data_IF_408301750890
#
_entry.id   IF_408301750890
#
_cell.length_a   1.000
_cell.length_b   1.000
_cell.length_c   1.000
_cell.angle_alpha   90.00
_cell.angle_beta   90.00
_cell.angle_gamma   90.00
#
_symmetry.space_group_name_H-M   'P 1'
#
loop_
_entity.id
_entity.type
_entity.pdbx_description
1 polymer ?
#
# COMPACT_ATOMS: atom_id res chain seq x y z
N UNK A 1 -0.97 22.37 -14.07
CA UNK A 1 0.20 23.63 -14.36
C UNK A 1 1.14 24.05 -12.81
N UNK A 2 1.82 22.97 -12.77
CA UNK A 2 2.07 22.72 -11.19
C UNK A 2 3.72 24.10 -11.02
N UNK A 3 3.98 24.37 -11.93
CA UNK A 3 5.28 25.46 -11.91
C UNK A 3 4.81 26.93 -12.18
N UNK A 4 3.33 27.25 -12.34
CA UNK A 4 3.25 28.66 -12.66
C UNK A 4 3.50 29.65 -11.09
N UNK A 5 4.20 30.39 -12.15
CA UNK A 5 4.85 31.20 -10.99
C UNK A 5 6.07 31.05 -10.07
N UNK A 6 6.94 29.90 -10.75
CA UNK A 6 8.08 29.09 -10.01
C UNK A 6 9.14 29.36 -10.96
N UNK A 7 10.55 29.31 -10.40
CA UNK A 7 11.64 29.40 -11.33
C UNK A 7 11.95 28.15 -11.42
N UNK A 8 11.48 27.00 -12.12
CA UNK A 8 11.69 25.48 -11.83
C UNK A 8 11.43 24.80 -13.54
N UNK A 9 11.84 24.21 -13.83
CA UNK A 9 11.96 22.56 -14.62
C UNK A 9 11.13 21.72 -14.50
N UNK A 10 10.45 21.48 -15.15
CA UNK A 10 9.30 19.64 -14.86
C UNK A 10 9.86 19.12 -16.10
N UNK A 11 10.11 18.21 -15.60
CA UNK A 11 10.44 16.58 -16.76
C UNK A 11 10.44 15.42 -16.96
N UNK A 12 9.22 15.39 -17.60
CA UNK A 12 8.77 13.59 -17.35
C UNK A 12 9.75 12.74 -17.43
N UNK A 13 10.72 11.76 -17.03
CA UNK A 13 11.01 11.14 -17.06
C UNK A 13 10.90 9.78 -17.25
N UNK A 14 9.94 9.26 -16.87
CA UNK A 14 8.87 7.86 -16.67
C UNK A 14 9.60 6.77 -17.96
N UNK A 15 9.76 7.46 -18.98
CA UNK A 15 10.89 6.44 -19.87
C UNK A 15 12.19 6.50 -20.02
N UNK A 16 12.84 7.08 -19.44
CA UNK A 16 14.23 7.98 -19.31
C UNK A 16 15.03 6.74 -18.07
N UNK A 17 13.99 6.34 -16.95
CA UNK A 17 14.47 5.82 -15.84
C UNK A 17 13.90 4.17 -15.59
N UNK A 18 14.56 3.09 -15.58
CA UNK A 18 14.27 1.66 -15.42
C UNK A 18 14.19 1.62 -13.82
N UNK A 19 12.63 0.67 -13.73
CA UNK A 19 12.80 0.29 -11.83
C UNK A 19 12.88 -1.21 -11.77
N UNK A 20 13.09 -1.29 -10.20
CA UNK A 20 13.22 -2.96 -9.98
C UNK A 20 12.77 -3.26 -8.45
N UNK A 21 11.60 -4.04 -8.21
CA UNK A 21 11.66 -3.60 -6.92
C UNK A 21 11.88 -5.67 -6.34
N UNK A 22 12.88 -5.12 -5.41
CA UNK A 22 13.34 -6.60 -4.83
C UNK A 22 12.69 -6.74 -3.69
N UNK A 23 11.96 -7.46 -3.14
CA UNK A 23 11.02 -7.53 -2.12
C UNK A 23 10.62 -8.68 -1.09
N UNK A 24 10.76 -9.09 -0.13
CA UNK A 24 10.85 -9.96 1.06
C UNK A 24 12.00 -10.21 1.53
N UNK A 25 11.75 -11.30 2.64
CA UNK A 25 12.80 -11.32 3.41
C UNK A 25 14.58 -11.63 3.13
N UNK A 26 14.77 -12.42 2.38
CA UNK A 26 15.94 -12.70 1.81
C UNK A 26 16.14 -11.66 0.94
N UNK A 27 15.99 -10.52 0.80
CA UNK A 27 15.87 -9.25 -0.44
C UNK A 27 17.35 -8.79 -0.28
N UNK A 28 17.71 -8.51 0.98
CA UNK A 28 18.90 -8.23 1.63
C UNK A 28 20.34 -9.04 1.23
N UNK A 29 20.03 -10.62 1.38
CA UNK A 29 20.93 -11.40 1.04
C UNK A 29 20.87 -11.16 -0.31
N UNK A 30 20.40 -11.27 -1.30
CA UNK A 30 20.21 -11.45 -2.43
C UNK A 30 21.11 -10.85 -3.34
N UNK A 31 20.28 -9.33 -2.69
CA UNK A 31 21.73 -7.89 -3.54
C UNK A 31 22.78 -8.56 -3.11
N UNK A 32 22.86 -8.64 -1.80
CA UNK A 32 24.64 -8.60 -1.51
C UNK A 32 25.05 -9.67 -2.37
N UNK A 33 24.57 -10.66 -2.31
CA UNK A 33 25.02 -11.59 -3.77
C UNK A 33 24.90 -11.58 -5.13
N UNK A 34 24.04 -10.46 -5.22
CA UNK A 34 24.20 -10.03 -6.35
C UNK A 34 25.67 -8.62 -6.66
N UNK A 35 26.10 -8.49 -5.61
CA UNK A 35 27.15 -7.19 -5.44
C UNK A 35 26.65 -6.30 -5.03
N UNK A 36 25.74 -5.76 -4.73
CA UNK A 36 25.40 -4.36 -3.88
C UNK A 36 25.62 -4.61 -2.51
N UNK A 37 26.23 -3.42 -2.30
CA UNK A 37 27.28 -3.36 -0.97
C UNK A 37 26.91 -2.05 -0.30
N UNK A 38 27.12 -2.09 0.86
CA UNK A 38 26.86 -0.74 1.54
C UNK A 38 24.78 -0.80 2.53
N UNK A 39 24.19 -1.83 2.15
CA UNK A 39 22.73 -1.90 2.28
C UNK A 39 22.62 -2.16 3.79
N UNK A 40 23.67 -2.36 4.45
CA UNK A 40 23.85 -3.06 5.55
C UNK A 40 23.89 -1.76 6.92
N UNK A 41 24.07 -0.36 6.27
CA UNK A 41 23.67 0.48 6.72
C UNK A 41 22.68 1.51 6.26
N UNK A 42 22.01 1.23 5.32
CA UNK A 42 20.77 1.80 4.59
C UNK A 42 19.52 1.44 5.55
N UNK A 43 19.13 2.59 6.21
CA UNK A 43 18.20 3.00 7.07
C UNK A 43 16.77 2.74 5.78
N UNK A 44 15.40 2.63 6.68
CA UNK A 44 14.38 2.64 6.07
C UNK A 44 13.97 4.36 5.18
N UNK A 45 13.19 4.44 4.13
CA UNK A 45 13.38 5.89 3.04
C UNK A 45 14.80 6.27 3.25
N UNK A 46 15.72 5.43 3.58
CA UNK A 46 17.26 5.84 3.01
C UNK A 46 17.06 5.40 1.27
N UNK A 47 18.38 6.33 0.82
CA UNK A 47 18.87 6.10 -0.52
C UNK A 47 20.44 5.94 -0.56
N UNK A 48 20.69 4.97 -1.59
CA UNK A 48 21.89 4.60 -1.55
C UNK A 48 22.18 4.83 -3.41
N UNK A 49 23.41 5.39 -3.40
CA UNK A 49 24.12 5.19 -4.97
C UNK A 49 25.06 4.36 -4.74
N UNK A 50 25.27 3.72 -5.69
CA UNK A 50 26.32 2.40 -5.97
C UNK A 50 26.39 2.39 -7.59
N UNK A 51 27.03 1.15 -7.84
CA UNK A 51 27.68 0.58 -8.82
C UNK A 51 27.32 -0.75 -8.29
N UNK A 52 26.73 -1.46 -10.58
CA UNK A 52 26.82 -2.40 -10.10
C UNK A 52 27.33 -3.34 -11.39
N UNK A 53 27.69 -4.26 -11.61
CA UNK A 53 28.55 -4.72 -13.14
C UNK A 53 29.14 -3.24 -14.30
N UNK A 54 29.79 -1.86 -13.30
CA UNK A 54 30.14 -1.20 -14.41
C UNK A 54 28.90 0.35 -14.60
N UNK A 55 27.62 -0.64 -14.23
CA UNK A 55 26.59 0.84 -14.48
C UNK A 55 26.27 1.29 -13.37
N UNK A 56 25.08 2.45 -12.81
CA UNK A 56 24.94 3.48 -12.22
C UNK A 56 23.30 2.79 -11.42
N UNK A 57 23.46 2.18 -10.12
CA UNK A 57 21.85 2.11 -9.68
C UNK A 57 22.23 2.69 -8.29
N UNK A 58 20.60 3.40 -8.22
CA UNK A 58 20.19 4.08 -7.35
C UNK A 58 19.30 3.26 -6.47
N UNK A 59 19.36 2.82 -4.98
CA UNK A 59 18.86 1.88 -4.26
C UNK A 59 18.20 2.65 -3.42
N UNK A 60 16.33 2.61 -3.14
CA UNK A 60 16.24 2.99 -2.14
C UNK A 60 15.60 2.11 -1.10
N UNK A 61 15.45 2.03 0.21
CA UNK A 61 14.89 1.21 1.18
C UNK A 61 13.67 1.54 1.26
N UNK A 62 12.79 1.24 0.50
CA UNK A 62 11.37 1.22 0.01
C UNK A 62 11.02 0.24 -0.29
N UNK A 63 9.36 -0.21 -0.14
CA UNK A 63 8.42 -0.90 -0.83
C UNK A 63 7.48 -1.47 -0.74
N UNK A 64 6.46 -1.86 -1.27
CA UNK A 64 4.59 -2.09 -1.04
C UNK A 64 4.41 -3.37 -0.89
N UNK A 65 5.74 -4.15 -0.32
CA UNK A 65 4.87 -5.55 0.04
C UNK A 65 4.60 -5.80 2.07
N UNK A 66 4.98 -5.02 2.61
CA UNK A 66 4.82 -4.66 4.30
C UNK A 66 5.88 -5.61 4.56
N UNK A 67 6.82 -6.19 3.98
CA UNK A 67 7.92 -6.96 4.33
C UNK A 67 9.15 -6.06 4.21
N UNK A 68 10.55 -7.00 4.54
CA UNK A 68 11.86 -6.12 4.02
C UNK A 68 11.97 -5.78 2.59
N UNK A 69 12.70 -5.08 2.01
CA UNK A 69 12.59 -4.44 0.43
C UNK A 69 13.29 -3.35 -0.14
N UNK A 70 13.62 -3.44 -1.29
CA UNK A 70 14.05 -2.35 -1.92
C UNK A 70 14.11 -2.14 -3.56
N UNK A 71 14.16 -0.96 -3.66
CA UNK A 71 13.99 -0.43 -5.10
C UNK A 71 14.84 -0.16 -5.74
N UNK A 72 15.37 -0.62 -6.87
CA UNK A 72 16.75 -0.51 -7.71
C UNK A 72 16.21 0.43 -8.94
N UNK A 73 16.86 1.49 -9.10
CA UNK A 73 16.62 2.26 -10.34
C UNK A 73 18.08 2.61 -11.25
N UNK A 74 18.00 2.65 -12.17
CA UNK A 74 18.97 2.82 -13.40
C UNK A 74 18.28 3.21 -15.01
N UNK A 75 19.44 3.14 -15.63
CA UNK A 75 18.92 3.65 -16.90
C UNK A 75 17.97 2.36 -17.43
N UNK A 76 17.18 2.95 -18.65
CA UNK A 76 16.45 1.55 -19.06
C UNK A 76 17.37 0.96 -20.14
N UNK A 77 18.79 1.43 -20.65
CA UNK A 77 19.65 0.40 -21.22
C UNK A 77 20.45 -0.87 -20.62
N UNK A 78 20.34 -0.56 -19.30
CA UNK A 78 20.89 -1.26 -18.04
C UNK A 78 19.71 -2.56 -17.50
N UNK A 79 18.39 -2.35 -17.99
CA UNK A 79 17.52 -2.85 -16.97
C UNK A 79 17.43 -4.31 -17.07
N UNK A 80 17.89 -4.91 -18.42
CA UNK A 80 17.57 -6.57 -18.37
C UNK A 80 18.97 -7.17 -18.01
N UNK A 81 20.06 -6.18 -17.50
CA UNK A 81 21.00 -6.68 -17.03
C UNK A 81 21.26 -6.88 -15.90
N UNK A 82 20.18 -5.73 -15.33
CA UNK A 82 19.85 -5.29 -13.87
C UNK A 82 19.07 -6.67 -13.36
N UNK A 83 17.85 -7.18 -14.10
CA UNK A 83 16.90 -8.07 -13.67
C UNK A 83 17.88 -9.22 -13.99
N UNK A 84 18.40 -9.93 -14.68
CA UNK A 84 19.49 -10.78 -14.99
C UNK A 84 20.57 -10.82 -14.02
N UNK A 85 21.10 -10.28 -13.75
CA UNK A 85 22.18 -9.99 -12.27
C UNK A 85 21.36 -10.65 -11.18
N UNK A 86 20.16 -10.17 -10.84
CA UNK A 86 19.31 -10.74 -9.42
C UNK A 86 19.22 -11.75 -9.81
N UNK A 87 18.16 -11.80 -10.68
CA UNK A 87 17.83 -12.89 -11.06
C UNK A 87 18.25 -14.59 -10.72
N UNK A 88 19.73 -14.02 -11.57
CA UNK A 88 20.51 -15.57 -11.79
C UNK A 88 20.96 -15.80 -9.78
N UNK A 89 21.24 -15.01 -9.17
CA UNK A 89 21.35 -15.21 -7.94
C UNK A 89 20.85 -16.48 -7.39
N UNK A 90 19.70 -16.92 -7.75
CA UNK A 90 18.91 -18.06 -7.42
C UNK A 90 19.49 -19.53 -7.86
N UNK A 91 20.47 -19.22 -8.78
CA UNK A 91 20.79 -20.60 -9.68
C UNK A 91 22.39 -20.84 -8.60
N UNK A 92 22.48 -20.35 -7.66
CA UNK A 92 23.51 -20.44 -6.53
C UNK A 92 22.94 -21.44 -5.74
N UNK A 93 21.38 -22.23 -5.30
CA UNK A 93 20.73 -22.59 -4.83
C UNK A 93 20.56 -22.85 -3.63
N UNK A 94 21.23 -21.39 -2.79
CA UNK A 94 20.81 -20.79 -1.63
C UNK A 94 19.24 -19.52 -1.56
N UNK A 95 19.04 -19.52 -2.53
CA UNK A 95 18.18 -18.24 -2.73
C UNK A 95 16.66 -18.57 -3.78
N UNK A 96 15.53 -18.32 -3.09
CA UNK A 96 14.24 -18.81 -4.03
C UNK A 96 13.93 -17.35 -4.62
N UNK A 97 14.57 -16.60 -5.37
CA UNK A 97 14.00 -15.59 -6.03
C UNK A 97 13.03 -15.79 -7.51
N UNK A 98 12.07 -15.46 -7.14
CA UNK A 98 10.89 -15.40 -8.03
C UNK A 98 10.11 -14.11 -8.21
N UNK A 99 9.51 -14.26 -9.85
CA UNK A 99 8.67 -12.77 -10.33
C UNK A 99 7.27 -13.11 -9.68
N UNK A 100 6.98 -11.86 -9.06
CA UNK A 100 5.90 -11.77 -8.91
C UNK A 100 5.30 -10.37 -10.04
N UNK A 101 3.58 -10.56 -9.90
CA UNK A 101 2.81 -9.98 -11.04
C UNK A 101 1.73 -9.29 -9.88
N UNK A 102 1.24 -8.23 -10.27
CA UNK A 102 0.55 -7.08 -9.52
C UNK A 102 -0.55 -7.66 -9.25
N UNK A 103 -1.28 -8.96 -8.97
CA UNK A 103 -2.12 -9.65 -8.11
C UNK A 103 -1.86 -10.30 -7.05
N UNK A 104 -0.38 -11.01 -6.95
CA UNK A 104 0.66 -10.97 -5.69
C UNK A 104 0.92 -9.53 -5.03
N UNK A 105 0.94 -8.48 -5.47
CA UNK A 105 1.35 -6.86 -5.00
C UNK A 105 0.28 -6.72 -3.91
N UNK A 106 -0.81 -6.94 -4.71
CA UNK A 106 -2.29 -6.56 -4.08
C UNK A 106 -2.46 -6.80 -3.14
N UNK A 107 -2.43 -8.72 -3.28
CA UNK A 107 -2.59 -9.07 -1.77
C UNK A 107 -1.78 -9.08 -0.50
N UNK A 108 -0.02 -8.52 -1.07
CA UNK A 108 0.58 -8.49 0.01
C UNK A 108 0.32 -6.70 0.74
N UNK A 109 0.32 -5.92 -0.12
CA UNK A 109 0.19 -4.32 0.10
C UNK A 109 -1.47 -4.15 0.86
N UNK A 110 -2.36 -5.01 0.56
CA UNK A 110 -3.50 -5.03 1.05
C UNK A 110 -3.21 -5.47 3.05
N UNK A 111 -2.61 -6.94 3.29
CA UNK A 111 -2.15 -7.09 4.03
C UNK A 111 -1.17 -6.68 5.04
N UNK A 112 -0.08 -5.67 4.57
CA UNK A 112 0.30 -4.77 5.00
C UNK A 112 -0.32 -3.52 5.24
N UNK A 113 -2.10 -3.56 5.02
CA UNK A 113 -2.51 -2.13 5.28
C UNK A 113 -2.03 -0.99 4.37
N UNK A 114 -1.62 -1.35 3.34
CA UNK A 114 -1.17 0.12 2.33
C UNK A 114 -2.70 0.26 1.58
N UNK A 115 -2.26 1.62 1.45
CA UNK A 115 -3.58 2.06 0.28
C UNK A 115 -2.95 2.54 -1.02
N UNK A 116 -4.01 2.47 -2.36
CA UNK A 116 -3.54 2.92 -3.14
C UNK A 116 -4.84 4.37 -3.86
N UNK A 117 -4.00 4.96 -3.90
CA UNK A 117 -5.13 5.95 -5.03
C UNK A 117 -5.81 5.49 -5.85
N UNK A 118 -6.70 5.96 -6.11
CA UNK A 118 -8.02 5.22 -7.65
C UNK A 118 -8.70 4.08 -7.36
N UNK A 119 -7.65 3.34 -6.30
CA UNK A 119 -8.74 2.37 -5.66
C UNK A 119 -9.08 2.57 -4.67
N UNK A 120 -8.56 2.36 -3.75
CA UNK A 120 -8.94 2.71 -2.17
C UNK A 120 -9.63 3.99 -1.85
N UNK A 121 -8.71 5.37 -2.23
CA UNK A 121 -9.39 6.85 -2.57
C UNK A 121 -9.81 7.45 -3.46
N UNK A 122 -10.57 8.25 -3.76
CA UNK A 122 -10.39 9.58 -5.37
C UNK A 122 -9.33 10.65 -5.06
N UNK A 123 -8.84 10.51 -5.71
CA UNK A 123 -7.62 11.98 -5.09
C UNK A 123 -8.34 13.40 -5.77
N UNK A 124 -7.99 14.29 -5.04
CA UNK A 124 -8.40 15.55 -5.38
C UNK A 124 -8.02 15.86 -6.72
N UNK A 125 -7.70 15.47 -7.80
CA UNK A 125 -7.46 15.69 -9.00
C UNK A 125 -8.47 14.99 -9.93
N UNK A 126 -8.80 13.80 -9.17
CA UNK A 126 -9.57 12.67 -10.07
C UNK A 126 -10.73 12.97 -9.54
N UNK A 127 -11.40 12.90 -8.33
CA UNK A 127 -12.70 13.77 -8.25
C UNK A 127 -13.43 14.75 -8.68
N UNK A 128 -15.05 13.80 -9.22
CA UNK A 128 -15.92 14.85 -10.38
C UNK A 128 -16.32 15.54 -9.04
N UNK A 129 -16.91 14.63 -8.17
CA UNK A 129 -18.51 15.48 -7.31
C UNK A 129 -17.40 15.63 -6.03
N UNK A 130 -18.27 17.30 -5.41
CA UNK A 130 -17.42 17.12 -4.37
C UNK A 130 -17.89 16.31 -2.87
N UNK A 131 -16.90 15.75 -2.06
CA UNK A 131 -17.27 15.45 -1.04
C UNK A 131 -17.20 13.74 -1.17
N UNK A 132 -16.38 13.35 -2.80
CA UNK A 132 -16.00 12.17 -3.40
C UNK A 132 -14.73 11.46 -2.80
N UNK A 133 -14.02 13.48 -2.96
CA UNK A 133 -12.61 13.00 -2.41
C UNK A 133 -12.48 12.89 -0.56
N UNK A 134 -10.89 12.26 -0.69
CA UNK A 134 -10.79 11.82 0.70
C UNK A 134 -9.09 13.00 1.50
N UNK A 135 -9.75 13.42 2.32
CA UNK A 135 -8.99 13.83 3.73
C UNK A 135 -7.30 13.51 3.62
N UNK A 136 -6.45 13.58 3.97
CA UNK A 136 -5.41 12.76 4.90
C UNK A 136 -5.66 12.15 6.02
N UNK A 137 -6.90 13.18 6.76
CA UNK A 137 -7.50 12.43 7.85
C UNK A 137 -8.09 11.47 7.46
N UNK A 138 -9.38 11.35 6.96
CA UNK A 138 -10.28 10.46 6.50
C UNK A 138 -9.64 8.90 5.56
N UNK A 139 -8.23 9.14 5.29
CA UNK A 139 -7.44 8.13 5.10
C UNK A 139 -6.52 7.35 5.93
N UNK A 140 -6.63 8.19 7.03
CA UNK A 140 -5.50 7.65 8.11
C UNK A 140 -4.24 8.33 8.29
N UNK A 141 -3.92 9.27 7.27
CA UNK A 141 -2.73 9.66 6.53
C UNK A 141 -2.12 11.05 7.83
N UNK A 142 -3.19 11.25 8.58
CA UNK A 142 -2.60 12.87 9.34
C UNK A 142 -1.67 12.69 9.75
N UNK A 143 -0.72 11.73 9.81
CA UNK A 143 0.44 11.96 10.58
C UNK A 143 1.81 12.51 9.91
N UNK A 144 1.10 12.68 8.54
CA UNK A 144 2.25 12.80 7.17
C UNK A 144 2.00 14.52 7.29
N UNK A 145 1.02 14.88 7.63
CA UNK A 145 0.51 16.45 7.37
C UNK A 145 1.81 16.93 8.90
N UNK A 146 2.75 18.04 8.12
CA UNK A 146 3.84 18.77 8.80
C UNK A 146 2.34 20.17 8.75
N UNK A 147 2.11 21.09 10.28
CA UNK A 147 2.03 21.99 10.29
C UNK A 147 2.81 23.39 10.30
N UNK A 148 3.82 22.98 11.21
CA UNK A 148 4.65 23.89 10.93
C UNK A 148 5.13 24.29 9.55
N UNK A 149 5.33 24.19 8.92
CA UNK A 149 5.57 24.10 7.09
C UNK A 149 4.47 25.51 7.30
N UNK A 150 5.25 26.69 6.90
CA UNK A 150 4.53 28.09 6.44
C UNK A 150 3.71 27.94 5.71
N UNK A 151 3.45 27.47 4.47
CA UNK A 151 2.79 26.99 3.41
C UNK A 151 2.66 25.64 2.89
N UNK A 152 1.70 25.24 2.46
CA UNK A 152 1.65 24.24 1.55
C UNK A 152 -0.37 24.28 1.11
N UNK A 153 -0.80 23.93 -0.21
CA UNK A 153 -2.50 23.58 -0.52
C UNK A 153 -3.19 22.86 0.43
N UNK A 154 -4.08 23.11 1.04
CA UNK A 154 -4.96 23.00 1.58
C UNK A 154 -4.73 23.08 3.21
N UNK A 155 -3.11 23.84 3.54
CA UNK A 155 -3.10 23.99 4.79
C UNK A 155 -4.56 24.34 5.74
N UNK A 156 -4.96 25.48 5.34
CA UNK A 156 -6.37 25.88 5.96
C UNK A 156 -7.25 24.93 6.42
N UNK A 157 -7.73 24.59 5.01
CA UNK A 157 -8.75 23.58 5.12
C UNK A 157 -8.72 22.48 6.38
N UNK A 158 -7.55 21.26 6.13
CA UNK A 158 -7.01 20.78 7.20
C UNK A 158 -6.63 21.49 8.52
N UNK A 159 -6.62 22.10 9.06
CA UNK A 159 -6.50 23.23 10.35
C UNK A 159 -8.13 23.29 10.73
N UNK A 160 -8.73 23.67 10.23
CA UNK A 160 -10.23 23.72 10.55
C UNK A 160 -11.11 22.32 10.55
N UNK A 161 -10.31 21.52 9.65
CA UNK A 161 -10.97 19.94 9.40
C UNK A 161 -10.20 19.36 10.82
N UNK A 162 -9.24 19.39 11.18
CA UNK A 162 -8.81 19.07 12.33
C UNK A 162 -9.24 19.30 14.02
N UNK A 163 -9.96 20.65 13.46
CA UNK A 163 -11.23 20.90 15.09
C UNK A 163 -12.25 20.14 14.97
N UNK A 164 -13.18 19.53 13.98
CA UNK A 164 -13.96 18.85 13.84
C UNK A 164 -14.54 17.56 14.07
N UNK A 165 -15.40 16.97 14.18
CA UNK A 165 -15.55 14.88 14.37
C UNK A 165 -15.30 14.53 12.89
N UNK A 166 -14.51 13.73 12.94
CA UNK A 166 -14.64 12.75 11.53
C UNK A 166 -15.99 12.28 11.26
N UNK A 167 -15.91 11.97 10.11
CA UNK A 167 -17.68 11.80 9.23
C UNK A 167 -17.62 10.46 8.69
N UNK A 168 -16.14 10.62 8.02
CA UNK A 168 -15.70 9.20 7.10
C UNK A 168 -14.28 8.89 7.09
N UNK A 169 -14.00 7.58 7.40
CA UNK A 169 -12.53 6.89 7.55
C UNK A 169 -12.85 5.79 6.42
N UNK A 170 -11.65 5.79 5.80
CA UNK A 170 -10.62 4.48 5.41
C UNK A 170 -10.42 3.54 6.74
N UNK A 171 -11.23 2.58 6.63
CA UNK A 171 -10.94 1.50 7.66
C UNK A 171 -10.25 0.42 6.89
N UNK A 172 -9.54 -0.77 7.81
CA UNK A 172 -9.21 -2.29 7.80
C UNK A 172 -9.85 -2.84 8.47
N UNK A 173 -10.95 -3.51 7.46
CA UNK A 173 -11.95 -4.39 8.31
C UNK A 173 -10.78 -6.46 7.78
N UNK A 174 -11.49 -6.76 8.90
CA UNK A 174 -11.64 -8.47 8.93
C UNK A 174 -12.70 -8.81 8.39
N UNK A 175 -13.18 -9.52 7.53
CA UNK A 175 -14.67 -10.27 7.39
C UNK A 175 -14.90 -11.48 7.63
N UNK A 176 -15.78 -12.06 8.36
CA UNK A 176 -15.87 -13.14 8.94
C UNK A 176 -16.20 -14.01 7.98
N UNK A 177 -15.78 -15.61 7.90
CA UNK A 177 -16.29 -16.34 6.64
C UNK A 177 -15.38 -16.70 6.11
N UNK A 178 -15.80 -17.38 4.82
CA UNK A 178 -15.42 -17.56 4.06
C UNK A 178 -15.00 -17.05 2.36
N UNK A 179 -16.27 -16.42 3.03
CA UNK A 179 -16.84 -15.73 1.27
C UNK A 179 -16.16 -14.51 0.95
N UNK A 180 -15.65 -13.80 -0.42
CA UNK A 180 -15.06 -13.13 -0.52
C UNK A 180 -16.05 -12.22 -0.39
N UNK A 181 -16.17 -10.53 0.27
CA UNK A 181 -17.16 -9.52 0.21
C UNK A 181 -16.63 -8.72 -0.86
N UNK A 182 -16.70 -9.03 -2.31
CA UNK A 182 -16.49 -8.08 -3.31
C UNK A 182 -17.45 -7.10 -3.82
N UNK A 183 -16.79 -6.05 -3.66
CA UNK A 183 -17.95 -4.83 -3.70
C UNK A 183 -19.12 -4.37 -2.91
N UNK A 184 -18.76 -4.63 -1.76
CA UNK A 184 -20.23 -5.27 -0.81
C UNK A 184 -20.01 -3.66 -0.26
N UNK A 185 -21.79 -3.61 -0.21
CA UNK A 185 -21.85 -3.03 0.98
C UNK A 185 -22.02 -2.67 2.19
N UNK A 186 -21.60 -1.97 3.13
CA UNK A 186 -21.33 -2.53 4.54
C UNK A 186 -22.52 -1.82 4.91
N UNK A 187 -23.11 -2.20 6.46
CA UNK A 187 -24.25 -2.00 7.05
C UNK A 187 -23.86 -1.79 8.40
N UNK A 188 -25.35 -1.13 9.33
CA UNK A 188 -24.37 -0.85 11.05
C UNK A 188 -24.93 -2.38 11.66
N UNK A 189 -25.94 -3.06 10.89
CA UNK A 189 -26.89 -4.47 11.64
C UNK A 189 -26.93 -5.54 9.98
N UNK A 190 -27.47 -6.28 10.22
CA UNK A 190 -28.05 -7.22 9.08
C UNK A 190 -29.14 -6.30 8.56
N UNK A 191 -29.33 -6.15 7.19
CA UNK A 191 -30.05 -5.30 6.57
C UNK A 191 -30.81 -4.28 7.22
N UNK A 192 -29.68 -3.69 7.71
CA UNK A 192 -29.88 -2.59 8.64
C UNK A 192 -29.83 -1.09 7.36
N UNK A 193 -29.07 -0.15 8.28
CA UNK A 193 -28.63 0.89 7.65
C UNK A 193 -27.16 0.98 6.84
N UNK A 194 -27.02 1.38 6.05
CA UNK A 194 -25.82 1.45 5.14
C UNK A 194 -24.99 2.25 5.39
N UNK A 195 -23.92 2.19 5.87
CA UNK A 195 -22.54 3.10 6.68
C UNK A 195 -21.61 2.70 5.92
N UNK A 196 -20.99 2.02 4.79
CA UNK A 196 -20.11 2.60 3.99
C UNK A 196 -19.97 1.52 2.75
N UNK A 197 -18.76 1.51 2.17
CA UNK A 197 -18.37 0.33 1.11
C UNK A 197 -17.05 0.25 1.44
N UNK A 198 -16.88 -1.24 0.95
CA UNK A 198 -15.65 -1.94 0.53
C UNK A 198 -15.26 -1.07 -0.36
N UNK A 199 -13.46 -1.36 -0.57
CA UNK A 199 -12.86 -0.38 -1.97
C UNK A 199 -11.78 -1.90 -2.48
N UNK A 200 -10.94 -1.86 -1.63
CA UNK A 200 -10.37 -3.18 -2.24
C UNK A 200 -9.99 -4.49 -0.66
N UNK A 201 -10.31 -5.53 -1.54
CA UNK A 201 -10.40 -7.08 -0.82
C UNK A 201 -9.53 -7.80 -1.02
N UNK A 202 -9.26 -8.61 -0.44
CA UNK A 202 -8.57 -10.05 -1.02
C UNK A 202 -9.15 -11.31 -0.08
N UNK A 203 -8.53 -12.39 -0.23
CA UNK A 203 -8.10 -13.73 0.75
C UNK A 203 -6.71 -13.67 1.06
N UNK A 204 -6.48 -13.64 2.33
CA UNK A 204 -5.46 -14.13 3.33
C UNK A 204 -5.04 -15.12 2.52
N UNK A 205 -4.18 -15.90 2.57
CA UNK A 205 -3.62 -17.36 3.02
C UNK A 205 -2.74 -17.73 3.95
N UNK A 206 -2.15 -16.66 4.18
CA UNK A 206 -0.99 -16.60 6.02
C UNK A 206 -2.39 -16.16 6.75
N UNK A 207 -3.14 -15.44 7.13
CA UNK A 207 -4.35 -15.17 8.06
C UNK A 207 -5.69 -16.28 8.70
N UNK A 208 -5.59 -16.98 6.86
CA UNK A 208 -6.63 -17.18 6.50
C UNK A 208 -8.31 -17.13 6.62
N UNK A 209 -8.27 -15.58 6.26
CA UNK A 209 -9.32 -14.67 6.60
C UNK A 209 -9.18 -13.98 5.14
N UNK A 210 -10.54 -13.28 5.28
CA UNK A 210 -11.01 -11.88 4.33
C UNK A 210 -10.59 -10.52 4.61
N UNK A 211 -9.86 -9.95 3.74
CA UNK A 211 -9.39 -8.65 4.38
C UNK A 211 -9.65 -7.68 3.35
N UNK A 212 -10.31 -6.23 4.09
CA UNK A 212 -10.56 -5.41 2.81
C UNK A 212 -10.14 -4.17 3.92
N UNK A 213 -10.28 -3.31 2.57
CA UNK A 213 -10.12 -1.58 2.95
C UNK A 213 -11.59 -1.09 2.74
N UNK A 214 -11.61 -0.36 3.62
CA UNK A 214 -13.42 -0.14 3.36
C UNK A 214 -13.64 1.60 3.66
N UNK A 215 -14.32 2.33 2.88
CA UNK A 215 -14.70 3.89 3.27
C UNK A 215 -16.13 3.52 4.33
N UNK A 216 -16.26 4.18 5.60
CA UNK A 216 -17.07 4.10 6.02
C UNK A 216 -17.58 5.24 7.29
N UNK A 217 -18.73 5.50 7.12
CA UNK A 217 -19.17 6.88 8.29
C UNK A 217 -19.25 6.41 9.59
N UNK A 218 -18.72 7.64 10.16
CA UNK A 218 -18.22 7.83 11.56
C UNK A 218 -19.74 8.86 11.98
N UNK A 219 -20.27 8.61 12.86
CA UNK A 219 -21.35 9.47 13.76
C UNK A 219 -20.72 10.10 14.70
N UNK A 220 -20.31 11.51 15.03
CA UNK A 220 -19.81 12.52 16.38
C UNK A 220 -18.41 11.76 16.28
N UNK A 221 -17.64 11.03 15.48
CA UNK A 221 -16.32 10.79 15.64
C UNK A 221 -16.08 9.10 16.01
N UNK A 222 -17.53 8.68 16.30
CA UNK A 222 -17.18 7.34 16.53
C UNK A 222 -17.43 6.47 15.52
N UNK A 223 -16.93 5.16 15.07
CA UNK A 223 -17.51 4.17 14.09
C UNK A 223 -18.59 3.31 14.72
N UNK A 224 -19.29 2.87 13.85
CA UNK A 224 -20.77 1.86 14.11
C UNK A 224 -20.25 1.20 14.92
N UNK A 225 -21.18 0.75 15.82
CA UNK A 225 -21.37 0.06 17.06
C UNK A 225 -20.77 -1.91 16.06
N UNK A 226 -21.60 -2.00 15.51
CA UNK A 226 -21.01 -2.97 14.41
C UNK A 226 -21.42 -3.01 13.35
N UNK A 227 -20.66 -3.92 12.37
CA UNK A 227 -20.28 -3.57 10.63
C UNK A 227 -20.91 -5.02 10.14
N UNK A 228 -21.34 -5.05 9.24
CA UNK A 228 -21.70 -6.02 8.64
C UNK A 228 -21.73 -6.03 6.85
N UNK A 229 -21.27 -6.96 6.71
CA UNK A 229 -20.61 -6.88 4.83
C UNK A 229 -21.97 -7.67 4.34
N UNK A 230 -22.92 -7.35 2.81
CA UNK A 230 -23.89 -7.83 2.20
C UNK A 230 -22.92 -8.51 1.02
N UNK A 231 -23.05 -9.94 1.23
CA UNK A 231 -22.14 -10.73 0.25
C UNK A 231 -22.70 -11.02 -0.58
N UNK A 232 -22.71 -11.06 -1.91
CA UNK A 232 -23.52 -11.75 -2.93
C UNK A 232 -22.07 -13.10 -3.42
N UNK A 233 -22.59 -14.35 -4.04
CA UNK A 233 -22.33 -14.99 -4.67
C UNK A 233 -22.78 -16.18 -5.47
N UNK A 234 -22.17 -16.91 -5.80
CA UNK A 234 -22.88 -17.99 -6.54
C UNK A 234 -22.99 -19.23 -6.17
N UNK A 235 -23.79 -20.08 -6.20
CA UNK A 235 -24.04 -21.50 -6.04
C UNK A 235 -24.97 -22.05 -6.99
N UNK A 236 -24.20 -23.22 -7.48
CA UNK A 236 -24.77 -23.96 -8.77
C UNK A 236 -25.55 -22.69 -10.00
N UNK A 237 -25.06 -21.44 -10.45
CA UNK A 237 -25.14 -20.81 -11.11
C UNK A 237 -26.17 -19.60 -10.44
N UNK A 238 -26.51 -20.31 -9.73
CA UNK A 238 -27.82 -19.23 -8.45
C UNK A 238 -27.08 -17.96 -7.66
N UNK A 239 -27.69 -16.86 -7.79
CA UNK A 239 -27.18 -15.68 -6.69
C UNK A 239 -27.82 -15.96 -5.34
N UNK A 240 -26.89 -15.74 -4.26
CA UNK A 240 -27.03 -16.04 -2.71
C UNK A 240 -26.59 -15.10 -2.60
N UNK A 241 -27.72 -14.58 -1.16
CA UNK A 241 -26.71 -13.38 -0.05
C UNK A 241 -26.30 -14.07 0.90
N UNK A 242 -25.55 -13.85 1.87
CA UNK A 242 -24.69 -13.92 3.22
C UNK A 242 -24.40 -12.70 3.93
N UNK A 243 -24.48 -12.88 5.09
CA UNK A 243 -24.29 -11.63 5.89
C UNK A 243 -23.06 -12.04 6.51
N UNK A 244 -21.64 -11.22 6.51
CA UNK A 244 -20.37 -11.48 7.52
C UNK A 244 -20.34 -10.66 8.22
N UNK A 245 -20.26 -10.69 9.42
CA UNK A 245 -19.48 -9.70 10.71
C UNK A 245 -18.22 -9.35 10.24
N UNK A 246 -17.78 -7.65 10.29
CA UNK A 246 -16.76 -7.33 9.92
C UNK A 246 -16.29 -6.65 11.44
N UNK A 247 -15.17 -6.80 11.71
CA UNK A 247 -13.90 -6.10 12.37
C UNK A 247 -13.11 -5.54 11.89
N UNK A 248 -12.87 -4.26 12.31
CA UNK A 248 -11.79 -2.88 12.69
C UNK A 248 -10.61 -3.40 13.21
N UNK A 249 -9.78 -3.68 12.16
CA UNK A 249 -8.32 -3.28 12.44
C UNK A 249 -7.44 -1.89 12.65
N UNK A 250 -6.94 -2.16 14.10
CA UNK A 250 -5.97 -0.57 14.08
C UNK A 250 -4.50 -0.85 13.02
N UNK A 251 -3.78 -1.90 13.64
CA UNK A 251 -2.88 -2.29 12.77
C UNK A 251 -2.75 -2.87 11.48
N UNK A 252 -1.38 -3.27 10.59
CA UNK A 252 -1.75 -4.06 9.63
C UNK A 252 -2.31 -5.05 10.04
N UNK A 253 -2.99 -5.70 8.80
CA UNK A 253 -3.15 -7.25 8.95
C UNK A 253 -2.26 -7.98 9.25
N UNK A 254 -1.02 -7.94 8.50
CA UNK A 254 0.30 -9.14 9.02
C UNK A 254 1.32 -7.60 8.61
N UNK A 255 2.30 -8.07 10.16
CA UNK A 255 3.65 -6.86 9.60
C UNK A 255 4.64 -8.07 10.12
N UNK A 256 6.17 -8.15 9.80
CA UNK A 256 6.73 -9.03 9.96
C UNK A 256 7.96 -8.13 11.17
N UNK A 257 8.25 -8.00 11.91
CA UNK A 257 9.02 -7.86 12.86
C UNK A 257 10.46 -7.28 12.26
N UNK A 258 10.87 -7.80 11.23
CA UNK A 258 12.65 -7.56 10.71
C UNK A 258 12.29 -7.48 9.63
N UNK A 259 10.90 -6.29 8.96
CA UNK A 259 10.77 -5.35 7.74
C UNK A 259 11.62 -4.21 8.03
N UNK A 260 12.47 -3.52 9.05
CA UNK A 260 12.64 -2.29 9.27
C UNK A 260 14.00 -2.53 10.21
N UNK A 261 14.14 -3.84 10.61
CA UNK A 261 15.61 -3.52 11.17
C UNK A 261 16.82 -3.54 10.26
N UNK A 262 17.92 -2.67 10.81
CA UNK A 262 18.98 -2.17 10.44
C UNK A 262 19.98 -2.70 11.47
N UNK A 263 21.13 -3.35 10.92
CA UNK A 263 21.29 -3.72 9.70
C UNK A 263 20.70 -5.51 9.38
N UNK A 264 19.69 -5.45 8.24
CA UNK A 264 18.73 -6.94 7.91
C UNK A 264 19.63 -7.61 8.19
N UNK A 265 18.97 -8.81 8.88
CA UNK A 265 19.64 -10.58 8.61
C UNK A 265 19.79 -10.81 7.84
N UNK A 266 20.66 -11.57 7.80
CA UNK A 266 21.47 -12.47 6.33
C UNK A 266 20.82 -13.86 6.58
N UNK A 267 19.23 -13.97 6.30
CA UNK A 267 18.68 -14.65 5.98
C UNK A 267 19.18 -15.83 4.49
#
# INVERSE_FOLDING_TARGET
>A
MSSLGMDVTIVEETHDVAALAVQGPTSYSVLCAAGINGLDKLKLFGILHTELNGFKVMVSRTGYTGDLGYELWTEPVNGLDLWDVIFSVKDSGLYDVRAIGLAALEMVRIEAGFIMPGDDFNTAETAIRAGHDRSPFEIGLGWVINFDKPHFTGKKALQEEKGRSIKRRLVKLLVEGNKPPVDSFLYDKKKGQRVGTIKSQIWSPILKANLTLADIEYHKGKPPAEIWAEIYYQKELEWQVTWARCRISKDPFWSHPRRSVTPPERF
#
